data_IF_305791541958
#
_entry.id   IF_305791541958
#
_cell.length_a   1.000
_cell.length_b   1.000
_cell.length_c   1.000
_cell.angle_alpha   90.00
_cell.angle_beta   90.00
_cell.angle_gamma   90.00
#
_symmetry.space_group_name_H-M   'P 1'
#
loop_
_entity.id
_entity.type
_entity.pdbx_description
1 polymer ?
#
# COMPACT_ATOMS: atom_id res chain seq x y z
N UNK A 1 -40.75 -39.90 -32.28
CA UNK A 1 -40.37 -38.62 -32.21
C UNK A 1 -39.67 -38.83 -31.23
N UNK A 2 -38.15 -38.34 -31.27
CA UNK A 2 -36.92 -38.88 -30.66
C UNK A 2 -36.97 -38.14 -29.76
N UNK A 3 -37.37 -38.43 -28.83
CA UNK A 3 -36.98 -37.51 -27.02
C UNK A 3 -35.64 -36.92 -26.91
N UNK A 4 -34.24 -37.59 -27.68
CA UNK A 4 -33.56 -36.60 -27.47
C UNK A 4 -32.74 -35.36 -27.81
N UNK A 5 -33.83 -35.43 -29.23
CA UNK A 5 -33.83 -34.11 -29.45
C UNK A 5 -34.46 -32.64 -28.88
N UNK A 6 -35.32 -33.34 -28.13
CA UNK A 6 -36.31 -32.24 -27.54
C UNK A 6 -35.76 -31.64 -26.26
N UNK A 7 -35.43 -32.49 -25.87
CA UNK A 7 -34.47 -32.35 -24.27
C UNK A 7 -33.25 -31.36 -24.87
N UNK A 8 -32.19 -31.29 -25.64
CA UNK A 8 -31.19 -31.02 -25.89
C UNK A 8 -31.74 -29.07 -26.62
N UNK A 9 -32.60 -29.15 -27.17
CA UNK A 9 -32.89 -28.05 -27.87
C UNK A 9 -33.91 -27.30 -26.83
N UNK A 10 -34.24 -27.98 -26.04
CA UNK A 10 -34.91 -26.92 -24.64
C UNK A 10 -33.69 -26.34 -23.55
N UNK A 11 -32.69 -27.05 -23.58
CA UNK A 11 -31.43 -26.94 -22.94
C UNK A 11 -31.05 -25.51 -23.20
N UNK A 12 -30.82 -25.47 -24.74
CA UNK A 12 -30.02 -24.30 -25.37
C UNK A 12 -30.95 -23.53 -25.33
N UNK A 13 -32.09 -23.37 -25.42
CA UNK A 13 -33.11 -21.91 -25.20
C UNK A 13 -32.99 -21.62 -23.69
N UNK A 14 -32.87 -21.96 -22.70
CA UNK A 14 -32.81 -21.66 -21.52
C UNK A 14 -31.51 -20.80 -21.57
N UNK A 15 -30.90 -21.01 -21.96
CA UNK A 15 -29.24 -20.84 -21.72
C UNK A 15 -29.03 -19.03 -22.01
N UNK A 16 -29.49 -18.46 -23.62
CA UNK A 16 -29.64 -18.09 -24.24
C UNK A 16 -30.89 -16.51 -23.45
N UNK A 17 -31.65 -16.84 -23.33
CA UNK A 17 -32.59 -16.18 -22.52
C UNK A 17 -31.82 -15.61 -20.55
N UNK A 18 -30.85 -16.29 -20.32
CA UNK A 18 -30.52 -16.31 -19.14
C UNK A 18 -29.13 -15.22 -19.07
N UNK A 19 -28.64 -14.77 -20.09
CA UNK A 19 -27.42 -13.65 -20.20
C UNK A 19 -27.77 -12.37 -20.39
N UNK A 20 -29.14 -11.72 -20.56
CA UNK A 20 -29.57 -10.45 -21.08
C UNK A 20 -29.67 -9.56 -19.94
N UNK A 21 -29.47 -9.81 -18.77
CA UNK A 21 -29.88 -8.58 -18.24
C UNK A 21 -28.77 -8.62 -16.85
N UNK A 22 -27.55 -7.11 -17.18
CA UNK A 22 -27.61 -6.59 -16.09
C UNK A 22 -26.52 -5.53 -16.78
N UNK A 23 -27.05 -4.42 -17.41
CA UNK A 23 -26.46 -3.02 -16.98
C UNK A 23 -27.27 -1.68 -17.26
N UNK A 24 -28.29 -1.38 -15.90
CA UNK A 24 -29.10 0.14 -15.88
C UNK A 24 -27.86 0.56 -15.46
N UNK A 25 -27.02 1.19 -15.89
CA UNK A 25 -26.03 2.85 -14.92
C UNK A 25 -27.28 3.33 -14.98
N UNK A 26 -28.21 4.27 -13.92
CA UNK A 26 -28.44 5.37 -14.16
C UNK A 26 -27.98 6.51 -14.04
N UNK A 27 -27.95 7.32 -15.34
CA UNK A 27 -27.69 8.56 -15.13
C UNK A 27 -28.78 9.42 -14.67
N UNK A 28 -28.40 9.31 -13.41
CA UNK A 28 -28.75 10.85 -12.32
C UNK A 28 -28.34 12.11 -12.93
N UNK A 29 -29.34 12.70 -13.82
CA UNK A 29 -29.30 14.68 -14.37
C UNK A 29 -30.12 14.78 -13.07
N UNK A 30 -29.55 15.77 -12.34
CA UNK A 30 -30.13 16.51 -11.29
C UNK A 30 -29.87 17.88 -11.97
N UNK A 31 -31.00 18.80 -12.34
CA UNK A 31 -30.67 19.69 -12.88
C UNK A 31 -31.04 20.56 -11.64
N UNK A 32 -29.91 21.66 -11.68
CA UNK A 32 -29.93 23.45 -11.01
C UNK A 32 -29.89 23.29 -9.69
N UNK A 33 -29.04 24.11 -9.48
CA UNK A 33 -29.27 25.48 -8.86
C UNK A 33 -28.31 26.06 -7.56
N UNK A 34 -27.55 26.83 -8.28
CA UNK A 34 -27.30 28.22 -7.25
C UNK A 34 -25.99 27.98 -5.90
N UNK A 35 -25.25 28.88 -6.02
CA UNK A 35 -24.52 29.63 -4.88
C UNK A 35 -23.85 28.69 -4.00
N UNK A 36 -22.50 28.65 -3.98
CA UNK A 36 -21.57 28.73 -2.69
C UNK A 36 -20.10 29.22 -3.15
N UNK A 37 -19.93 30.32 -2.62
CA UNK A 37 -19.07 30.45 -1.49
C UNK A 37 -17.41 30.84 -2.21
N UNK A 38 -16.32 31.23 -1.95
CA UNK A 38 -15.33 30.98 -2.75
C UNK A 38 -14.80 29.85 -1.88
N UNK A 39 -14.27 28.56 -2.19
CA UNK A 39 -13.48 27.73 -1.68
C UNK A 39 -11.95 28.13 -1.02
N UNK A 40 -12.40 28.02 0.17
CA UNK A 40 -10.87 28.46 0.87
C UNK A 40 -10.40 26.74 0.66
N UNK A 41 -9.01 27.35 -0.25
CA UNK A 41 -7.62 26.92 -0.41
C UNK A 41 -7.13 25.79 0.56
N UNK A 42 -7.66 24.84 0.70
CA UNK A 42 -6.82 23.40 1.10
C UNK A 42 -5.80 23.25 0.41
N UNK A 43 -4.39 23.55 1.12
CA UNK A 43 -3.59 23.12 0.14
C UNK A 43 -3.48 21.45 0.61
N UNK A 44 -3.68 20.62 -0.89
CA UNK A 44 -3.25 19.78 -1.04
C UNK A 44 -2.37 19.29 -0.13
N UNK A 45 -2.56 17.41 0.62
CA UNK A 45 -1.40 17.61 1.02
C UNK A 45 -0.42 16.60 0.04
N UNK A 46 1.04 17.33 -0.24
CA UNK A 46 2.19 17.24 -0.83
C UNK A 46 2.46 15.56 -0.70
N UNK A 47 1.90 14.52 -1.23
CA UNK A 47 2.75 13.06 -1.23
C UNK A 47 2.28 12.03 -2.24
N UNK A 48 2.94 12.73 -3.96
CA UNK A 48 2.79 11.60 -4.82
C UNK A 48 4.13 10.41 -4.35
N UNK A 49 3.74 9.42 -4.20
CA UNK A 49 4.63 8.41 -3.46
C UNK A 49 5.11 7.75 -4.64
N UNK A 50 6.66 7.70 -4.69
CA UNK A 50 7.56 7.95 -5.75
C UNK A 50 7.93 6.12 -5.91
N UNK A 51 7.69 5.29 -7.26
CA UNK A 51 8.54 3.81 -7.61
C UNK A 51 9.32 4.04 -8.00
N UNK A 52 10.61 3.52 -7.33
CA UNK A 52 12.12 4.05 -7.51
C UNK A 52 12.37 2.22 -6.96
N UNK A 53 13.46 1.86 -7.30
CA UNK A 53 14.28 0.50 -8.07
C UNK A 53 15.59 0.95 -7.09
N UNK A 54 15.93 -0.33 -6.60
CA UNK A 54 16.88 0.27 -5.44
C UNK A 54 18.21 -1.44 -5.66
N UNK A 55 19.15 -1.38 -5.52
CA UNK A 55 20.10 -2.67 -5.61
C UNK A 55 20.00 -3.00 -4.00
N UNK A 56 19.99 -4.61 -3.30
CA UNK A 56 20.77 -5.00 -1.95
C UNK A 56 21.91 -4.39 -1.73
N UNK A 57 22.06 -4.02 -0.21
CA UNK A 57 23.33 -3.73 0.21
C UNK A 57 23.25 -2.61 0.43
N UNK A 58 22.66 -1.55 -0.34
CA UNK A 58 22.86 -0.49 -0.85
C UNK A 58 21.64 0.06 0.34
N UNK A 59 21.41 1.50 0.77
CA UNK A 59 20.95 2.20 1.87
C UNK A 59 19.81 3.01 1.02
N UNK A 60 18.53 2.60 0.98
CA UNK A 60 17.55 3.17 0.75
C UNK A 60 16.30 4.27 1.20
N UNK A 61 16.52 5.43 0.41
CA UNK A 61 15.67 6.20 1.54
C UNK A 61 13.83 6.40 1.04
N UNK A 62 13.29 6.92 1.53
CA UNK A 62 11.54 6.44 1.83
C UNK A 62 10.96 7.48 2.63
N UNK A 63 10.11 8.08 1.60
CA UNK A 63 9.16 9.02 2.29
C UNK A 63 8.08 8.37 2.64
N UNK A 64 6.82 9.10 3.25
CA UNK A 64 5.40 8.20 3.23
C UNK A 64 4.92 8.09 1.94
N UNK A 65 4.40 6.52 1.84
CA UNK A 65 4.01 5.73 0.58
C UNK A 65 4.63 5.60 -0.61
N UNK A 66 6.60 5.93 -0.02
CA UNK A 66 7.11 5.55 -1.22
C UNK A 66 7.24 4.01 -1.19
N UNK A 67 7.22 3.58 -2.77
CA UNK A 67 7.59 2.27 -3.17
C UNK A 67 8.58 2.03 -3.91
N UNK A 68 9.20 0.97 -3.62
CA UNK A 68 11.13 0.73 -3.82
C UNK A 68 10.82 -0.39 -4.53
N UNK A 69 11.29 -1.36 -5.61
CA UNK A 69 11.67 -2.37 -5.95
C UNK A 69 12.88 -3.01 -6.51
N UNK A 70 12.75 -3.89 -5.91
CA UNK A 70 14.57 -4.65 -5.93
C UNK A 70 14.34 -5.84 -7.20
N UNK A 71 15.35 -5.94 -8.03
CA UNK A 71 15.76 -6.96 -8.64
C UNK A 71 14.98 -8.34 -8.82
N UNK A 72 15.06 -8.67 -7.93
CA UNK A 72 13.84 -10.06 -7.45
C UNK A 72 12.85 -10.08 -7.31
N UNK A 73 11.79 -9.01 -6.99
CA UNK A 73 10.64 -8.61 -7.15
C UNK A 73 10.24 -8.38 -6.06
N UNK A 74 11.03 -7.95 -4.97
CA UNK A 74 10.28 -8.02 -3.65
C UNK A 74 10.29 -6.05 -3.96
N UNK A 75 9.38 -5.85 -3.76
CA UNK A 75 8.43 -4.55 -3.34
C UNK A 75 8.53 -4.44 -2.03
N UNK A 76 9.02 -3.13 -1.78
CA UNK A 76 8.83 -2.39 0.09
C UNK A 76 8.10 -1.06 0.12
N UNK A 77 7.13 -0.75 0.62
CA UNK A 77 6.36 0.65 0.70
C UNK A 77 6.42 0.73 2.27
N UNK A 78 6.91 2.07 2.37
CA UNK A 78 6.79 2.86 3.37
C UNK A 78 5.18 3.48 4.20
N UNK A 79 4.73 2.96 4.77
CA UNK A 79 3.40 3.03 5.39
C UNK A 79 3.10 4.05 5.98
N UNK A 80 3.81 4.04 7.52
CA UNK A 80 3.34 4.94 8.44
C UNK A 80 5.35 5.19 9.38
N UNK A 81 4.91 6.43 9.63
CA UNK A 81 6.36 6.69 10.36
C UNK A 81 5.87 7.20 12.13
N UNK A 82 5.58 6.39 12.82
CA UNK A 82 5.55 6.72 14.07
C UNK A 82 6.74 7.60 14.90
N UNK A 83 6.38 8.98 15.28
CA UNK A 83 7.49 9.09 16.38
C UNK A 83 7.02 9.78 17.66
N UNK A 84 7.23 8.85 18.33
CA UNK A 84 6.82 9.07 20.01
C UNK A 84 8.16 9.44 20.99
N UNK A 85 8.66 10.49 19.79
CA UNK A 85 9.61 10.67 20.86
C UNK A 85 9.59 11.84 21.73
N UNK A 86 10.04 12.24 23.05
CA UNK A 86 9.92 13.52 23.71
C UNK A 86 10.00 14.98 22.75
N UNK A 87 9.16 15.99 22.77
CA UNK A 87 9.14 17.26 22.09
C UNK A 87 10.23 18.04 22.96
N UNK A 88 10.98 19.01 22.00
CA UNK A 88 11.94 20.04 22.61
C UNK A 88 11.16 20.91 23.68
N UNK A 89 11.73 20.96 25.01
CA UNK A 89 11.20 21.82 25.78
C UNK A 89 10.85 20.71 27.32
N UNK A 90 9.84 19.77 26.34
CA UNK A 90 9.01 19.22 27.61
C UNK A 90 10.08 17.94 27.96
N UNK A 91 9.39 17.95 29.60
CA UNK A 91 10.19 16.80 30.53
C UNK A 91 8.92 15.65 30.23
N UNK A 92 9.50 14.84 29.78
CA UNK A 92 8.91 13.33 29.28
C UNK A 92 8.99 12.46 30.46
N UNK A 93 7.94 12.00 30.88
CA UNK A 93 8.00 10.49 31.87
C UNK A 93 9.35 9.33 31.06
N UNK A 94 8.51 9.31 29.92
CA UNK A 94 9.22 8.46 28.76
C UNK A 94 9.19 8.73 28.21
N UNK A 95 10.29 8.29 27.01
CA UNK A 95 10.33 8.98 25.97
C UNK A 95 10.74 7.28 25.09
N UNK A 96 9.64 7.93 24.06
CA UNK A 96 9.48 6.37 22.94
C UNK A 96 10.49 6.81 22.26
N UNK A 97 10.34 6.11 20.50
CA UNK A 97 11.29 6.32 19.47
C UNK A 97 10.81 6.58 18.00
N UNK A 98 11.18 6.94 17.23
CA UNK A 98 10.51 6.89 15.85
C UNK A 98 10.91 5.58 15.64
N UNK A 99 9.53 4.83 14.82
CA UNK A 99 9.58 3.30 14.31
C UNK A 99 8.66 3.66 12.69
N UNK A 100 9.76 3.44 11.42
CA UNK A 100 9.03 3.20 10.48
C UNK A 100 8.05 1.77 10.31
N UNK A 101 7.01 1.65 9.87
CA UNK A 101 6.39 0.61 9.64
C UNK A 101 6.09 0.17 7.70
N UNK A 102 6.73 -0.84 7.38
CA UNK A 102 6.63 -1.10 6.28
C UNK A 102 6.03 -2.42 5.67
N UNK A 103 5.55 -1.99 4.49
CA UNK A 103 5.04 -3.46 4.09
C UNK A 103 5.74 -3.58 3.01
N UNK A 104 6.50 -5.05 3.38
CA UNK A 104 6.88 -5.63 2.29
C UNK A 104 6.57 -7.22 1.16
N UNK A 105 6.42 -7.30 -0.06
CA UNK A 105 5.73 -8.25 -0.53
C UNK A 105 6.91 -9.04 -2.31
N UNK A 106 6.49 -9.77 -2.49
CA UNK A 106 7.46 -10.35 -3.81
C UNK A 106 8.84 -10.95 -3.11
N UNK A 107 9.66 -11.41 -4.12
CA UNK A 107 10.46 -12.11 -4.17
C UNK A 107 10.26 -13.14 -3.13
N UNK A 108 11.31 -13.18 -2.39
CA UNK A 108 10.97 -14.51 -1.22
C UNK A 108 9.82 -14.59 -0.13
N UNK A 109 9.25 -13.56 -0.28
CA UNK A 109 7.91 -12.55 0.49
C UNK A 109 6.84 -13.11 -0.46
N UNK A 110 6.46 -14.23 -0.10
CA UNK A 110 4.86 -14.59 -1.34
C UNK A 110 3.43 -13.72 -0.88
N UNK A 111 3.65 -13.39 0.57
CA UNK A 111 2.55 -12.64 1.44
C UNK A 111 2.89 -11.16 1.87
N UNK A 112 2.09 -10.06 1.89
CA UNK A 112 2.48 -9.22 2.42
C UNK A 112 2.73 -9.52 3.63
N UNK A 113 3.86 -9.09 3.94
CA UNK A 113 4.56 -9.06 5.84
C UNK A 113 5.31 -7.74 5.92
N UNK A 114 4.13 -7.29 7.07
CA UNK A 114 4.45 -5.90 8.05
C UNK A 114 6.06 -5.98 8.80
N UNK A 115 6.79 -5.30 8.56
CA UNK A 115 8.23 -4.88 8.49
C UNK A 115 8.37 -3.79 9.56
N UNK A 116 8.48 -3.68 11.13
CA UNK A 116 8.93 -2.45 11.78
C UNK A 116 10.27 -2.48 12.48
N UNK A 117 10.93 -1.30 11.78
CA UNK A 117 12.16 -1.10 12.24
C UNK A 117 12.39 0.18 13.15
N UNK A 118 12.74 0.22 14.41
CA UNK A 118 13.01 0.96 15.01
C UNK A 118 14.14 1.44 15.75
N UNK A 119 14.22 3.42 15.59
CA UNK A 119 15.67 3.79 16.56
C UNK A 119 16.48 3.37 17.69
N UNK A 120 15.62 2.43 18.41
CA UNK A 120 15.81 1.69 19.72
C UNK A 120 15.78 0.66 19.65
N UNK A 121 14.65 -0.17 19.61
CA UNK A 121 13.96 -1.58 18.96
C UNK A 121 14.02 -1.89 17.67
N UNK A 122 14.21 -3.49 17.53
CA UNK A 122 14.16 -3.83 15.88
C UNK A 122 14.99 -2.85 15.42
N UNK A 123 15.96 -2.29 15.47
CA UNK A 123 16.84 -1.81 14.07
C UNK A 123 17.32 -2.73 13.55
N UNK A 124 17.47 -3.81 13.29
CA UNK A 124 17.40 -5.04 12.20
C UNK A 124 16.42 -6.56 12.69
N UNK A 125 15.92 -6.80 11.19
CA UNK A 125 14.48 -7.80 11.30
C UNK A 125 15.04 -8.88 10.46
N UNK A 126 15.21 -9.92 10.54
CA UNK A 126 15.60 -11.11 9.31
C UNK A 126 13.84 -11.86 9.08
N UNK A 127 13.85 -11.54 8.22
CA UNK A 127 11.97 -12.08 7.20
C UNK A 127 12.85 -13.22 6.19
N UNK A 128 11.99 -14.17 5.86
CA UNK A 128 11.87 -14.87 4.42
C UNK A 128 13.11 -14.47 3.55
N UNK A 129 14.32 -15.03 4.10
CA UNK A 129 15.85 -15.08 3.52
C UNK A 129 16.25 -12.86 2.81
N UNK A 130 15.54 -12.34 3.55
CA UNK A 130 15.78 -10.63 3.74
C UNK A 130 15.89 -10.31 5.01
N UNK A 131 17.11 -9.53 5.45
CA UNK A 131 17.53 -8.66 6.48
C UNK A 131 17.30 -7.26 6.43
N UNK A 132 16.28 -6.72 6.90
CA UNK A 132 15.83 -5.55 7.01
C UNK A 132 16.30 -4.36 7.95
N UNK A 133 17.36 -3.52 7.56
CA UNK A 133 18.53 -2.67 8.75
C UNK A 133 18.22 -1.52 8.56
N UNK A 134 17.50 -0.69 9.78
CA UNK A 134 17.73 0.87 9.85
C UNK A 134 18.47 1.72 9.76
N UNK A 135 19.19 2.50 8.77
CA UNK A 135 20.31 3.28 8.81
C UNK A 135 19.74 4.88 9.62
N UNK A 136 18.90 5.01 9.30
CA UNK A 136 18.57 6.71 10.05
C UNK A 136 17.12 6.66 9.74
N UNK A 137 16.51 7.73 10.82
CA UNK A 137 14.95 7.68 11.03
C UNK A 137 14.95 9.11 11.17
N UNK A 138 13.94 10.05 10.31
CA UNK A 138 13.58 11.20 10.73
C UNK A 138 11.81 10.95 11.07
N UNK A 139 11.17 12.42 11.50
CA UNK A 139 10.05 12.78 11.28
C UNK A 139 9.65 12.24 9.90
N UNK A 140 10.04 12.58 8.56
CA UNK A 140 9.31 12.85 7.52
C UNK A 140 10.05 11.53 6.22
N UNK A 141 10.97 10.78 7.13
CA UNK A 141 11.54 9.76 6.24
C UNK A 141 12.54 9.07 6.95
N UNK A 142 12.04 8.00 6.56
CA UNK A 142 13.35 6.33 6.27
C UNK A 142 14.11 5.97 5.58
N UNK A 143 15.48 5.83 6.03
CA UNK A 143 16.12 5.29 5.49
C UNK A 143 16.96 3.53 6.11
N UNK A 144 16.99 2.83 5.02
CA UNK A 144 16.60 1.43 5.26
C UNK A 144 18.17 1.01 4.58
N UNK A 145 18.35 -0.19 4.69
CA UNK A 145 19.79 -1.11 3.79
C UNK A 145 18.77 -2.81 3.91
N UNK A 146 18.53 -3.27 2.67
CA UNK A 146 17.75 -4.47 2.25
C UNK A 146 18.95 -5.28 1.81
N UNK A 147 19.31 -6.66 2.53
CA UNK A 147 20.17 -7.89 2.34
C UNK A 147 19.42 -9.21 1.98
N UNK A 148 20.17 -9.56 1.17
CA UNK A 148 19.60 -11.27 1.16
C UNK A 148 20.41 -12.13 1.89
N UNK A 149 19.84 -13.14 2.51
CA UNK A 149 20.56 -13.79 3.30
C UNK A 149 20.23 -15.63 2.91
#
# INVERSE_FOLDING_TARGET
>A
MNTQKLVLTVLVLVVVLGLGFMVVKQRGIVPGSENEGPEEIFPEPADGGTNKSAEFGKAVAFGLNDRVIFSDGLNIELKDINDSRCPSGVQCIWAGEIVGIFTASGGALIAPTEIYLGTVNNKSIISKGYTFSLTSATKSGITIQVAKN
#
